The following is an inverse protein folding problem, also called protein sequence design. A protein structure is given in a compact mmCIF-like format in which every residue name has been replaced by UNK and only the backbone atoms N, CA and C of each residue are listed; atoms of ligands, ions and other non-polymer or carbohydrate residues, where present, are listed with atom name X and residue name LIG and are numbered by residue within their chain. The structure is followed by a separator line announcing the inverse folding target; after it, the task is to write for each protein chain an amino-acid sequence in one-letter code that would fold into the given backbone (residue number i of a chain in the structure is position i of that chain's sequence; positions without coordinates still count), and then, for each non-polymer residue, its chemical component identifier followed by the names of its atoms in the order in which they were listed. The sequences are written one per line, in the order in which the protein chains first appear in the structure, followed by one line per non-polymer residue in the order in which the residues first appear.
data_IF_175905918083
#
_entry.id   IF_175905918083
#
_cell.length_a   1.000
_cell.length_b   1.000
_cell.length_c   1.000
_cell.angle_alpha   90.00
_cell.angle_beta   90.00
_cell.angle_gamma   90.00
#
_symmetry.space_group_name_H-M   'P 1'
#
loop_
_entity.id
_entity.type
_entity.pdbx_description
1 polymer ?
#
# COMPACT_ATOMS: atom_id res chain seq x y z
N UNK A 1 6.92 10.49 -26.73
CA UNK A 1 7.29 9.88 -25.58
C UNK A 1 8.54 9.32 -26.03
N UNK A 2 9.19 10.07 -24.78
CA UNK A 2 11.19 9.66 -25.12
C UNK A 2 11.20 8.09 -25.05
N UNK A 3 11.87 7.23 -25.53
CA UNK A 3 12.07 6.05 -26.01
C UNK A 3 12.88 5.69 -24.57
N UNK A 4 12.12 4.81 -23.76
CA UNK A 4 12.78 3.78 -22.56
C UNK A 4 14.39 3.16 -22.57
N UNK A 5 15.31 3.60 -22.29
CA UNK A 5 16.63 2.83 -22.62
C UNK A 5 16.60 1.76 -21.57
N UNK A 6 16.04 0.70 -22.53
CA UNK A 6 16.63 -0.82 -21.97
C UNK A 6 18.23 -1.07 -21.76
N UNK A 7 18.28 -1.46 -20.70
CA UNK A 7 19.50 -2.83 -20.08
C UNK A 7 19.28 -3.34 -20.13
N UNK A 8 20.11 -5.06 -20.76
CA UNK A 8 19.75 -6.13 -21.25
C UNK A 8 21.22 -7.04 -20.85
N UNK A 9 20.98 -7.89 -20.28
CA UNK A 9 22.05 -8.65 -19.99
C UNK A 9 22.79 -9.03 -21.28
N UNK A 10 23.94 -10.10 -21.26
CA UNK A 10 24.23 -10.92 -23.04
C UNK A 10 23.49 -12.61 -22.70
N UNK A 11 22.95 -12.43 -23.55
CA UNK A 11 22.43 -13.87 -23.53
C UNK A 11 23.01 -15.12 -23.21
N UNK A 12 24.61 -15.13 -23.40
CA UNK A 12 25.72 -16.24 -23.39
C UNK A 12 25.84 -16.32 -21.79
N UNK A 13 25.66 -15.25 -21.45
CA UNK A 13 26.04 -15.36 -20.13
C UNK A 13 24.71 -15.97 -19.13
N UNK A 14 23.76 -14.93 -19.89
CA UNK A 14 22.30 -15.75 -18.63
C UNK A 14 22.24 -17.57 -18.92
N UNK A 15 22.44 -17.81 -20.65
CA UNK A 15 21.90 -19.34 -20.51
C UNK A 15 23.38 -20.45 -19.94
N UNK A 16 24.45 -19.58 -19.13
CA UNK A 16 24.89 -20.40 -18.39
C UNK A 16 23.95 -20.80 -17.10
N UNK A 17 23.27 -19.79 -16.89
CA UNK A 17 22.34 -20.50 -15.65
C UNK A 17 21.62 -21.05 -15.68
N UNK A 18 20.61 -21.23 -17.02
CA UNK A 18 19.86 -21.90 -17.18
C UNK A 18 19.66 -23.51 -16.75
N UNK A 19 20.48 -23.93 -17.19
CA UNK A 19 21.08 -25.10 -16.86
C UNK A 19 21.48 -25.64 -15.56
N UNK A 20 21.95 -24.35 -14.67
CA UNK A 20 22.09 -24.35 -12.92
C UNK A 20 21.03 -25.17 -12.23
N UNK A 21 20.94 -25.68 -11.35
CA UNK A 21 20.14 -26.31 -10.22
C UNK A 21 20.49 -24.60 -9.31
N UNK A 22 19.31 -24.45 -9.01
CA UNK A 22 19.51 -22.97 -7.88
C UNK A 22 19.48 -23.67 -6.67
N UNK A 23 21.16 -22.91 -5.95
CA UNK A 23 21.39 -23.06 -5.03
C UNK A 23 20.26 -22.68 -3.76
N UNK A 24 20.48 -23.55 -2.61
CA UNK A 24 19.68 -23.40 -1.33
C UNK A 24 18.66 -23.79 -1.77
N UNK A 25 17.52 -24.54 -1.32
CA UNK A 25 16.78 -24.60 -0.94
C UNK A 25 15.39 -24.86 -1.87
N UNK A 26 15.83 -24.53 -3.64
CA UNK A 26 15.41 -24.91 -4.48
C UNK A 26 15.53 -26.40 -4.98
N UNK A 27 15.97 -27.28 -4.36
CA UNK A 27 16.05 -28.84 -4.09
C UNK A 27 14.85 -29.59 -4.39
N UNK A 28 14.63 -29.99 -4.99
CA UNK A 28 13.36 -31.04 -5.16
C UNK A 28 12.49 -31.38 -4.18
N UNK A 29 11.05 -30.67 -4.56
CA UNK A 29 10.08 -30.72 -3.42
C UNK A 29 10.06 -31.64 -2.50
N UNK A 30 10.68 -32.91 -2.23
CA UNK A 30 10.81 -33.80 -1.16
C UNK A 30 11.77 -33.28 -0.05
N UNK A 31 13.42 -32.28 -0.30
CA UNK A 31 13.96 -32.45 0.85
C UNK A 31 13.89 -30.65 0.82
N UNK A 32 12.99 -29.65 0.54
CA UNK A 32 13.02 -28.43 0.48
C UNK A 32 11.69 -27.56 0.15
N UNK A 33 10.79 -28.26 0.05
CA UNK A 33 9.61 -27.86 -0.45
C UNK A 33 9.08 -26.14 0.20
N UNK A 34 9.39 -25.64 1.48
CA UNK A 34 9.48 -24.55 1.61
C UNK A 34 9.75 -22.64 0.70
N UNK A 35 10.98 -23.13 0.35
CA UNK A 35 11.95 -22.02 -0.40
C UNK A 35 11.17 -21.97 -1.77
N UNK A 36 11.04 -22.73 -2.18
CA UNK A 36 10.41 -23.61 -3.98
C UNK A 36 8.90 -22.67 -3.60
N UNK A 37 8.28 -23.72 -2.98
CA UNK A 37 6.82 -23.26 -2.84
C UNK A 37 6.65 -21.70 -2.86
N UNK A 38 7.36 -21.07 -1.92
CA UNK A 38 7.44 -19.45 -1.77
C UNK A 38 7.84 -19.11 -2.56
N UNK A 39 8.72 -19.03 -3.55
CA UNK A 39 9.49 -18.73 -4.64
C UNK A 39 8.47 -18.59 -5.49
N UNK A 40 7.77 -20.14 -5.86
CA UNK A 40 6.76 -20.28 -6.97
C UNK A 40 5.72 -19.56 -6.74
N UNK A 41 5.34 -19.20 -5.63
CA UNK A 41 3.99 -18.62 -5.78
C UNK A 41 4.12 -17.32 -5.09
N UNK A 42 4.96 -16.76 -4.52
CA UNK A 42 5.32 -15.28 -4.35
C UNK A 42 5.74 -14.31 -5.55
N UNK A 43 7.10 -14.84 -6.16
CA UNK A 43 8.13 -13.97 -6.56
C UNK A 43 8.11 -14.44 -8.33
N UNK A 44 7.56 -15.95 -8.56
CA UNK A 44 7.66 -15.78 -9.81
C UNK A 44 6.65 -15.65 -11.00
N UNK A 45 6.62 -15.05 -11.79
CA UNK A 45 5.35 -14.57 -12.63
C UNK A 45 5.07 -15.57 -13.85
N UNK A 46 4.29 -15.27 -14.18
CA UNK A 46 3.20 -15.99 -15.34
C UNK A 46 4.18 -15.56 -16.24
N UNK A 47 3.95 -16.37 -17.06
CA UNK A 47 5.03 -15.65 -18.93
C UNK A 47 3.76 -16.36 -19.49
N UNK A 48 3.97 -15.18 -20.85
CA UNK A 48 3.06 -15.43 -21.66
C UNK A 48 2.51 -16.46 -22.32
N UNK A 49 3.44 -17.71 -22.20
CA UNK A 49 3.10 -19.36 -22.14
C UNK A 49 2.42 -19.55 -21.23
N UNK A 50 1.98 -19.34 -20.67
CA UNK A 50 1.52 -20.21 -19.28
C UNK A 50 2.59 -20.98 -18.69
N UNK A 51 3.59 -20.55 -18.49
CA UNK A 51 4.43 -21.52 -17.58
C UNK A 51 4.90 -20.24 -16.67
N UNK A 52 5.65 -20.62 -15.55
CA UNK A 52 6.23 -19.56 -14.31
C UNK A 52 7.62 -19.45 -14.65
N UNK A 53 7.96 -18.54 -13.97
CA UNK A 53 9.54 -17.80 -13.97
C UNK A 53 10.35 -19.00 -13.34
N UNK A 54 11.48 -19.17 -13.69
CA UNK A 54 12.60 -19.66 -13.22
C UNK A 54 13.18 -19.21 -12.29
N UNK A 55 14.23 -19.83 -11.37
CA UNK A 55 15.24 -18.75 -11.17
C UNK A 55 16.11 -17.69 -11.59
N UNK A 56 16.95 -18.23 -12.37
CA UNK A 56 17.41 -17.28 -13.34
C UNK A 56 16.89 -16.16 -14.01
N UNK A 57 15.68 -16.51 -14.72
CA UNK A 57 14.68 -15.37 -14.94
C UNK A 57 14.09 -14.61 -14.18
N UNK A 58 13.68 -14.74 -12.91
CA UNK A 58 13.82 -13.76 -12.40
C UNK A 58 15.22 -13.00 -11.68
N UNK A 59 16.19 -13.52 -11.53
CA UNK A 59 17.33 -12.69 -11.40
C UNK A 59 17.86 -12.11 -12.64
N UNK A 60 17.10 -12.46 -14.09
CA UNK A 60 17.60 -11.86 -15.22
C UNK A 60 17.03 -10.65 -15.21
N UNK A 61 15.27 -10.63 -14.91
CA UNK A 61 14.21 -9.71 -14.76
C UNK A 61 14.58 -8.42 -14.07
N UNK A 62 15.12 -9.28 -12.69
CA UNK A 62 15.60 -8.09 -11.86
C UNK A 62 16.57 -7.07 -12.26
N UNK A 63 17.30 -7.51 -12.47
CA UNK A 63 19.01 -7.10 -12.46
C UNK A 63 18.75 -5.97 -13.72
N UNK A 64 18.07 -6.60 -15.03
CA UNK A 64 17.99 -6.05 -15.89
C UNK A 64 16.86 -4.52 -15.63
N UNK A 65 15.69 -4.81 -14.97
CA UNK A 65 15.07 -3.92 -14.47
C UNK A 65 15.48 -2.73 -13.45
N UNK A 66 16.76 -3.07 -12.65
CA UNK A 66 17.53 -2.24 -11.66
C UNK A 66 18.40 -1.29 -12.72
N UNK A 67 19.00 -2.24 -13.64
CA UNK A 67 19.98 -1.63 -14.57
C UNK A 67 19.40 -0.28 -15.50
N UNK A 68 18.26 -0.87 -15.89
CA UNK A 68 17.30 0.06 -17.28
C UNK A 68 16.73 0.81 -16.07
N UNK A 69 16.13 0.92 -15.15
CA UNK A 69 16.08 2.41 -14.53
C UNK A 69 17.48 3.47 -14.46
N UNK A 70 18.67 2.86 -13.65
CA UNK A 70 19.76 3.41 -13.89
C UNK A 70 20.02 4.31 -15.24
N UNK A 71 20.26 3.37 -15.92
CA UNK A 71 20.55 3.86 -17.43
C UNK A 71 19.26 4.99 -17.93
N UNK A 72 18.31 4.66 -17.57
CA UNK A 72 17.27 5.70 -18.14
C UNK A 72 17.50 7.23 -17.32
N UNK A 73 17.51 6.82 -16.14
CA UNK A 73 17.74 8.23 -15.20
C UNK A 73 18.88 9.15 -15.69
N UNK A 74 20.18 8.36 -15.69
CA UNK A 74 21.60 8.93 -16.36
C UNK A 74 21.59 9.61 -17.73
N UNK A 75 20.51 8.77 -18.79
CA UNK A 75 20.49 9.77 -20.10
C UNK A 75 19.33 10.93 -19.80
N UNK A 76 18.37 10.46 -19.82
CA UNK A 76 17.12 11.59 -18.84
C UNK A 76 17.92 12.89 -18.34
N UNK A 77 18.83 12.93 -17.53
CA UNK A 77 19.58 13.74 -16.99
C UNK A 77 20.71 14.20 -16.96
N UNK A 78 20.97 13.33 -18.29
CA UNK A 78 22.64 14.09 -19.22
C UNK A 78 23.60 13.63 -18.22
N UNK A 79 23.80 12.37 -17.33
CA UNK A 79 24.72 11.86 -16.62
C UNK A 79 25.68 10.94 -17.46
N UNK A 80 27.18 10.26 -17.16
CA UNK A 80 27.94 9.75 -17.18
C UNK A 80 27.12 8.41 -17.62
N UNK A 81 26.70 7.47 -18.57
CA UNK A 81 26.93 6.12 -18.67
C UNK A 81 27.75 5.31 -19.19
N UNK A 82 28.19 4.14 -18.60
CA UNK A 82 29.20 3.48 -19.49
C UNK A 82 28.75 1.86 -19.66
N UNK A 83 28.46 1.71 -20.62
CA UNK A 83 27.92 0.36 -20.56
C UNK A 83 28.96 -0.96 -20.72
N UNK A 84 30.02 -0.92 -20.78
CA UNK A 84 31.20 -1.50 -20.13
C UNK A 84 31.27 -2.24 -18.57
N UNK A 85 31.10 -1.05 -18.05
CA UNK A 85 30.92 -1.18 -16.42
C UNK A 85 29.90 -1.45 -16.04
N UNK A 86 28.69 -1.11 -16.53
CA UNK A 86 27.55 -1.14 -16.44
C UNK A 86 27.20 -2.80 -16.58
N UNK A 87 27.63 -3.39 -17.49
CA UNK A 87 27.59 -5.08 -18.10
C UNK A 87 28.63 -5.42 -16.45
N UNK A 88 29.65 -5.63 -16.54
CA UNK A 88 30.59 -5.80 -15.43
C UNK A 88 29.83 -6.06 -14.20
N UNK A 89 29.14 -5.15 -13.46
CA UNK A 89 28.30 -4.95 -12.29
C UNK A 89 27.42 -5.70 -12.28
N UNK A 90 26.33 -5.68 -13.52
CA UNK A 90 25.06 -6.61 -13.34
C UNK A 90 25.51 -7.61 -13.37
N UNK A 91 26.52 -7.95 -14.48
CA UNK A 91 27.01 -9.65 -14.38
C UNK A 91 26.86 -10.32 -12.83
N UNK A 92 28.16 -9.38 -12.23
CA UNK A 92 28.51 -9.60 -10.52
C UNK A 92 27.34 -9.87 -9.36
N UNK A 93 25.90 -8.57 -9.76
CA UNK A 93 25.18 -8.77 -9.44
C UNK A 93 24.21 -10.02 -9.57
N UNK A 94 23.94 -10.40 -10.95
CA UNK A 94 23.19 -11.40 -11.39
C UNK A 94 23.52 -12.99 -10.78
N UNK A 95 24.54 -12.95 -10.54
CA UNK A 95 25.35 -14.10 -10.38
C UNK A 95 25.65 -14.12 -8.71
N UNK A 96 25.48 -13.30 -7.91
CA UNK A 96 25.82 -12.90 -6.42
C UNK A 96 24.50 -13.01 -6.25
N UNK A 97 23.48 -12.90 -6.49
CA UNK A 97 21.58 -12.75 -6.59
C UNK A 97 21.12 -14.49 -6.86
N UNK A 98 21.61 -15.10 -7.97
CA UNK A 98 21.60 -16.04 -7.93
C UNK A 98 22.08 -17.04 -6.88
N UNK A 99 23.03 -17.22 -6.59
CA UNK A 99 23.75 -17.53 -5.50
C UNK A 99 23.12 -17.34 -4.12
N UNK A 100 22.10 -16.61 -4.09
CA UNK A 100 21.50 -15.94 -2.68
C UNK A 100 22.45 -15.27 -2.15
N UNK A 101 23.37 -14.73 -2.11
CA UNK A 101 24.40 -14.11 -1.56
C UNK A 101 23.86 -12.71 -1.21
N UNK A 102 22.73 -12.22 -2.12
CA UNK A 102 21.58 -11.26 -1.51
C UNK A 102 20.49 -11.32 -2.30
N UNK A 103 19.38 -10.40 -2.61
CA UNK A 103 18.51 -10.38 -3.02
C UNK A 103 17.54 -8.96 -2.30
N UNK A 104 17.43 -8.58 -3.45
CA UNK A 104 16.06 -7.05 -3.23
C UNK A 104 15.10 -7.20 -1.66
N UNK A 105 15.02 -6.65 -1.38
CA UNK A 105 13.55 -7.06 -0.67
C UNK A 105 12.02 -7.30 -1.34
N UNK A 106 11.59 -8.03 -0.95
CA UNK A 106 10.84 -9.14 -1.82
C UNK A 106 9.78 -8.31 -2.47
N UNK A 107 9.40 -6.84 -2.47
CA UNK A 107 8.86 -5.96 -3.48
C UNK A 107 9.76 -6.27 -4.63
N UNK A 108 10.86 -5.75 -4.38
CA UNK A 108 11.77 -5.71 -5.57
C UNK A 108 11.87 -6.73 -6.05
N UNK A 109 12.32 -7.83 -5.46
CA UNK A 109 12.10 -9.44 -6.92
C UNK A 109 10.46 -9.14 -7.43
N UNK A 110 9.80 -9.06 -6.79
CA UNK A 110 8.23 -9.22 -7.60
C UNK A 110 8.29 -8.25 -9.09
N UNK A 111 8.73 -6.95 -8.62
CA UNK A 111 7.99 -5.83 -9.45
C UNK A 111 9.34 -5.23 -10.57
N UNK A 112 10.60 -5.53 -9.91
CA UNK A 112 11.39 -4.87 -11.11
C UNK A 112 11.37 -5.32 -12.10
N UNK A 113 11.47 -4.92 -13.54
CA UNK A 113 11.61 -4.87 -14.31
C UNK A 113 10.60 -5.57 -15.24
N UNK A 114 8.99 -5.48 -14.22
CA UNK A 114 7.95 -6.06 -14.96
C UNK A 114 7.10 -4.51 -15.92
N UNK A 115 5.82 -4.78 -16.27
CA UNK A 115 5.20 -3.38 -17.06
C UNK A 115 4.85 -2.32 -15.85
N UNK A 116 4.85 -2.81 -14.55
CA UNK A 116 4.50 -1.43 -13.46
C UNK A 116 5.66 -0.40 -13.39
N UNK A 117 6.64 -1.25 -13.53
CA UNK A 117 8.29 -0.89 -13.61
C UNK A 117 8.58 0.16 -14.38
N UNK A 118 7.96 -0.51 -15.44
CA UNK A 118 8.98 -0.69 -16.94
C UNK A 118 8.20 0.70 -17.51
N UNK A 119 7.03 0.11 -18.49
CA UNK A 119 5.65 0.64 -18.52
C UNK A 119 5.27 1.97 -18.28
N UNK A 120 5.04 1.67 -16.86
CA UNK A 120 3.71 2.48 -16.39
C UNK A 120 4.44 3.55 -15.53
N UNK A 121 5.96 3.18 -15.18
CA UNK A 121 6.87 4.14 -14.64
C UNK A 121 6.79 4.54 -12.63
N UNK A 122 5.61 3.00 -12.54
CA UNK A 122 5.51 3.04 -11.25
C UNK A 122 6.30 2.75 -10.27
N UNK A 123 7.65 3.67 -9.46
CA UNK A 123 8.40 3.05 -8.66
C UNK A 123 7.80 3.34 -7.39
N UNK A 124 6.61 3.54 -6.77
CA UNK A 124 5.75 3.61 -5.68
C UNK A 124 5.59 1.89 -5.24
N UNK A 125 5.51 1.03 -6.81
CA UNK A 125 5.03 -0.15 -6.16
C UNK A 125 6.41 -0.68 -5.72
N UNK A 126 7.51 -0.45 -5.50
CA UNK A 126 8.85 -1.14 -4.90
C UNK A 126 8.65 -0.52 -3.71
N UNK A 127 8.33 -0.07 -2.95
CA UNK A 127 8.11 0.28 -1.59
C UNK A 127 7.24 -0.49 -1.03
N UNK A 128 7.79 -0.68 0.01
CA UNK A 128 7.03 -1.35 1.25
C UNK A 128 5.61 -0.81 2.15
N UNK A 129 6.77 0.36 2.47
CA UNK A 129 5.75 1.05 3.87
C UNK A 129 5.95 2.35 3.22
N UNK A 130 5.14 3.37 4.03
CA UNK A 130 4.94 4.30 3.83
C UNK A 130 4.22 5.46 4.93
N UNK A 131 4.45 6.35 5.08
CA UNK A 131 3.89 7.11 6.69
C UNK A 131 3.44 8.78 5.28
N UNK A 132 1.90 8.79 6.02
CA UNK A 132 1.29 10.10 5.44
C UNK A 132 0.76 10.90 6.97
N UNK A 133 0.99 11.94 7.02
CA UNK A 133 0.53 12.99 8.58
C UNK A 133 -0.62 13.45 7.73
N UNK A 134 -1.29 13.43 8.73
CA UNK A 134 -2.98 14.08 8.36
C UNK A 134 -2.99 15.40 8.71
N UNK A 135 -1.64 16.23 9.72
CA UNK A 135 -1.70 18.10 9.31
C UNK A 135 -1.47 18.42 8.13
N UNK A 136 -1.04 17.23 6.97
CA UNK A 136 -1.40 17.78 5.59
C UNK A 136 -2.76 17.84 5.07
N UNK A 137 -3.66 17.60 5.81
CA UNK A 137 -4.97 17.91 5.11
C UNK A 137 -4.98 19.17 4.38
N UNK A 138 -5.46 19.18 3.32
CA UNK A 138 -5.88 20.85 3.17
C UNK A 138 -7.19 21.17 2.73
N UNK A 139 -7.48 21.80 3.32
CA UNK A 139 -9.20 22.82 3.35
C UNK A 139 -9.54 22.74 1.96
N UNK A 140 -9.03 22.98 0.97
CA UNK A 140 -9.21 22.92 -0.53
C UNK A 140 -9.65 21.63 -1.12
N UNK A 141 -9.09 20.36 -0.59
CA UNK A 141 -9.09 19.23 -1.04
C UNK A 141 -8.63 17.77 0.41
N UNK A 142 -9.58 18.11 1.34
CA UNK A 142 -9.20 17.06 2.11
C UNK A 142 -8.94 15.73 2.00
N UNK A 143 -10.08 15.24 0.87
CA UNK A 143 -9.95 14.42 -0.26
C UNK A 143 -8.45 13.62 -0.44
N UNK A 144 -8.02 14.53 -0.86
CA UNK A 144 -6.82 13.94 -1.68
C UNK A 144 -5.95 13.13 -0.86
N UNK A 145 -5.69 13.55 0.57
CA UNK A 145 -5.00 12.44 1.59
C UNK A 145 -5.07 10.79 1.70
N UNK A 146 -6.56 10.80 1.56
CA UNK A 146 -7.31 9.56 1.77
C UNK A 146 -7.48 8.70 0.54
N UNK A 147 -7.48 9.43 -0.60
CA UNK A 147 -6.91 9.43 -2.10
C UNK A 147 -5.95 8.51 -2.63
N UNK A 148 -4.75 9.43 -1.70
CA UNK A 148 -4.01 8.78 -1.43
C UNK A 148 -3.39 7.55 -0.43
N UNK A 149 -4.14 7.47 0.13
CA UNK A 149 -3.72 6.25 0.79
C UNK A 149 -4.53 5.19 0.30
N UNK A 150 -5.46 4.96 0.11
CA UNK A 150 -5.74 4.24 -0.89
C UNK A 150 -5.42 3.83 -2.52
N UNK A 151 -4.58 5.24 -3.00
CA UNK A 151 -3.34 4.59 -4.11
C UNK A 151 -2.22 3.56 -3.53
N UNK A 152 -1.80 4.33 -2.56
CA UNK A 152 -0.40 3.46 -1.87
C UNK A 152 -1.11 1.90 -1.65
N UNK A 153 -2.04 1.79 -0.97
CA UNK A 153 -2.45 0.56 -0.65
C UNK A 153 -2.90 -0.15 -1.66
N UNK A 154 -3.87 0.07 -2.84
CA UNK A 154 -3.78 -0.69 -4.08
C UNK A 154 -2.80 -0.61 -4.73
N UNK A 155 -1.07 -0.67 -4.36
CA UNK A 155 0.02 -0.75 -4.88
C UNK A 155 0.72 -1.64 -3.99
N UNK A 156 -0.20 -2.41 -2.57
CA UNK A 156 0.19 -3.27 -1.61
C UNK A 156 1.21 -2.55 -0.81
N UNK A 157 1.54 -1.37 -0.67
CA UNK A 157 2.08 -0.06 0.10
C UNK A 157 1.45 -0.36 1.43
N UNK A 158 2.04 -1.08 2.92
CA UNK A 158 1.61 -0.50 4.07
C UNK A 158 2.21 0.68 4.37
N UNK A 159 0.85 1.42 4.72
CA UNK A 159 0.36 2.64 5.24
C UNK A 159 0.28 3.17 6.87
N UNK A 160 1.61 3.81 7.66
CA UNK A 160 0.83 4.44 8.33
C UNK A 160 0.70 5.75 8.36
N UNK A 161 -0.39 6.09 9.17
CA UNK A 161 -0.70 7.26 9.44
C UNK A 161 -0.99 8.28 11.01
N UNK A 162 -1.60 9.14 10.85
CA UNK A 162 -1.60 9.76 12.23
C UNK A 162 -2.92 10.48 12.11
N UNK A 163 -3.36 10.55 13.47
CA UNK A 163 -5.00 11.54 13.45
C UNK A 163 -4.59 12.78 14.34
N UNK A 164 -3.61 13.55 14.03
CA UNK A 164 -3.29 14.83 14.28
C UNK A 164 -3.79 16.40 13.47
N UNK A 165 -4.95 15.93 12.56
CA UNK A 165 -5.53 16.09 11.38
C UNK A 165 -6.57 16.66 12.22
N UNK A 166 -7.08 15.87 13.39
CA UNK A 166 -8.69 16.63 13.88
C UNK A 166 -8.21 17.79 14.69
N UNK A 167 -7.50 18.13 15.17
CA UNK A 167 -7.09 19.65 15.69
C UNK A 167 -7.02 20.97 14.68
N UNK A 168 -7.31 20.73 13.10
CA UNK A 168 -7.23 20.89 12.46
C UNK A 168 -9.11 21.57 12.02
N UNK A 169 -9.86 21.41 12.89
CA UNK A 169 -11.42 21.19 13.55
C UNK A 169 -11.94 20.84 12.00
N UNK A 170 -11.99 20.53 10.84
CA UNK A 170 -12.64 20.30 9.43
C UNK A 170 -13.80 19.70 10.20
N UNK A 171 -14.92 20.65 9.79
CA UNK A 171 -16.52 20.61 9.83
C UNK A 171 -16.79 19.59 8.86
N UNK A 172 -17.68 18.22 9.52
CA UNK A 172 -18.41 17.62 8.60
C UNK A 172 -19.74 18.39 8.22
N UNK A 173 -19.77 18.44 6.96
CA UNK A 173 -21.27 18.96 6.41
C UNK A 173 -21.81 17.64 5.48
N UNK A 174 -23.01 17.73 5.11
CA UNK A 174 -24.41 17.51 4.64
C UNK A 174 -23.92 17.73 2.84
N UNK A 175 -23.79 17.22 2.19
CA UNK A 175 -24.15 17.73 0.93
C UNK A 175 -25.08 18.55 0.49
N UNK A 176 -25.15 19.50 -0.52
CA UNK A 176 -26.38 20.05 -0.58
C UNK A 176 -27.12 20.89 -1.81
N UNK A 177 -25.74 20.76 -2.61
CA UNK A 177 -25.86 20.90 -4.20
C UNK A 177 -26.23 19.97 -4.83
N UNK A 178 -26.87 20.05 -6.43
CA UNK A 178 -27.33 18.87 -6.79
C UNK A 178 -26.68 17.75 -7.25
N UNK A 179 -27.40 16.74 -7.40
CA UNK A 179 -26.30 15.47 -7.41
C UNK A 179 -25.42 15.26 -8.80
N UNK A 180 -23.97 14.71 -8.46
CA UNK A 180 -23.33 14.84 -10.01
C UNK A 180 -23.12 13.28 -9.77
N UNK A 181 -22.91 12.84 -11.04
CA UNK A 181 -23.00 11.41 -11.36
C UNK A 181 -21.59 11.19 -11.89
N UNK A 182 -20.47 10.47 -11.44
CA UNK A 182 -19.30 10.47 -11.45
C UNK A 182 -19.47 8.87 -11.99
N UNK A 183 -18.73 8.76 -13.51
CA UNK A 183 -18.38 7.91 -14.34
C UNK A 183 -17.22 6.92 -14.01
N UNK A 184 -16.91 5.79 -13.29
CA UNK A 184 -15.91 5.71 -12.66
C UNK A 184 -15.13 4.69 -13.88
N UNK A 185 -14.08 5.14 -14.47
CA UNK A 185 -13.05 4.28 -15.41
C UNK A 185 -12.84 3.10 -14.64
N UNK A 186 -12.72 1.73 -14.84
CA UNK A 186 -12.03 0.41 -14.99
C UNK A 186 -10.27 0.44 -14.87
N UNK A 187 -9.92 1.64 -13.51
CA UNK A 187 -8.19 1.73 -13.59
C UNK A 187 -8.23 1.87 -11.87
N UNK A 188 -6.93 2.20 -11.64
CA UNK A 188 -6.86 2.59 -10.46
C UNK A 188 -7.50 3.85 -10.01
N UNK A 189 -6.58 4.32 -11.00
CA UNK A 189 -7.17 6.00 -10.72
C UNK A 189 -8.23 6.82 -10.65
N UNK A 190 -9.23 5.90 -11.18
CA UNK A 190 -10.91 5.89 -11.64
C UNK A 190 -11.28 5.72 -9.93
N UNK A 191 -10.97 4.56 -9.38
CA UNK A 191 -10.88 4.21 -7.83
C UNK A 191 -10.79 4.89 -6.92
N UNK A 192 -9.78 5.78 -6.73
CA UNK A 192 -9.31 6.74 -6.08
C UNK A 192 -9.85 8.24 -6.01
N UNK A 193 -9.71 8.25 -7.24
CA UNK A 193 -10.78 9.97 -7.70
C UNK A 193 -12.07 9.65 -7.04
N UNK A 194 -12.57 8.68 -7.08
CA UNK A 194 -14.34 8.17 -6.59
C UNK A 194 -14.22 8.38 -5.28
N UNK A 195 -13.00 7.86 -4.61
CA UNK A 195 -13.04 8.10 -2.98
C UNK A 195 -12.78 9.70 -2.52
N UNK A 196 -12.01 10.15 -3.53
CA UNK A 196 -11.65 11.66 -2.95
C UNK A 196 -13.15 12.92 -3.45
N UNK A 197 -13.41 12.43 -4.55
CA UNK A 197 -14.87 13.51 -4.65
C UNK A 197 -16.15 12.96 -3.68
N UNK A 198 -16.08 11.38 -2.87
CA UNK A 198 -16.75 11.33 -1.87
C UNK A 198 -16.83 11.94 -0.72
N UNK A 199 -15.52 11.61 -0.13
CA UNK A 199 -14.89 12.51 1.12
C UNK A 199 -14.90 14.27 0.86
N UNK A 200 -14.14 14.82 -0.36
CA UNK A 200 -15.10 15.94 -0.70
C UNK A 200 -15.87 16.49 -0.63
N UNK A 201 -17.09 15.33 -0.82
CA UNK A 201 -18.05 16.21 -0.87
C UNK A 201 -19.43 16.31 1.06
N UNK A 202 -18.25 15.45 1.60
CA UNK A 202 -18.58 15.60 3.11
C UNK A 202 -17.59 16.69 4.11
N UNK A 203 -15.90 16.66 3.63
CA UNK A 203 -15.46 17.80 4.30
C UNK A 203 -15.08 19.53 3.50
N UNK A 204 -16.05 19.11 2.58
CA UNK A 204 -15.80 20.85 1.54
C UNK A 204 -18.07 21.30 2.15
N UNK A 205 -17.79 22.95 2.68
CA UNK A 205 -19.05 23.16 2.41
C UNK A 205 -19.62 23.05 0.87
N UNK A 206 -20.92 23.29 0.89
CA UNK A 206 -21.29 23.36 -0.23
C UNK A 206 -21.21 22.93 -1.83
N UNK A 207 -21.23 21.21 -1.22
CA UNK A 207 -20.66 20.80 -2.15
C UNK A 207 -21.51 19.62 -3.18
N UNK A 208 -21.63 18.63 -4.48
CA UNK A 208 -22.66 18.13 -4.22
C UNK A 208 -22.91 16.62 -3.87
N UNK A 209 -24.07 16.35 -4.36
CA UNK A 209 -24.37 14.63 -3.72
C UNK A 209 -23.48 13.82 -4.53
N UNK A 210 -22.83 12.75 -4.30
CA UNK A 210 -21.87 12.12 -5.18
C UNK A 210 -22.46 11.25 -5.84
N UNK A 211 -23.02 11.04 -6.74
CA UNK A 211 -23.40 9.31 -7.53
C UNK A 211 -22.56 8.47 -8.27
N UNK A 212 -22.49 7.46 -8.08
CA UNK A 212 -21.15 7.00 -8.56
C UNK A 212 -21.87 5.65 -9.78
N UNK A 213 -21.44 5.85 -11.17
CA UNK A 213 -21.86 4.75 -11.98
C UNK A 213 -20.38 3.91 -12.03
N UNK A 214 -20.93 2.24 -11.81
CA UNK A 214 -19.74 1.63 -11.53
C UNK A 214 -19.68 0.22 -12.85
N UNK A 215 -20.74 0.94 -14.08
CA UNK A 215 -20.73 -0.55 -15.34
C UNK A 215 -19.48 -0.39 -16.10
N UNK A 216 -18.38 0.47 -15.72
CA UNK A 216 -17.42 0.03 -16.55
C UNK A 216 -16.17 -0.74 -15.56
N UNK A 217 -16.65 -0.85 -14.65
CA UNK A 217 -15.71 -1.58 -14.02
C UNK A 217 -15.45 -3.02 -14.15
N UNK A 218 -14.21 -4.02 -14.62
CA UNK A 218 -14.78 -4.47 -14.86
C UNK A 218 -15.28 -6.14 -13.74
N UNK A 219 -15.74 -7.41 -14.12
CA UNK A 219 -15.99 -8.17 -13.26
C UNK A 219 -15.06 -8.95 -12.93
N UNK A 220 -15.87 -9.94 -10.99
CA UNK A 220 -15.02 -10.58 -10.54
C UNK A 220 -14.63 -11.39 -11.34
N UNK A 221 -13.12 -11.60 -11.17
CA UNK A 221 -12.51 -13.20 -11.72
C UNK A 221 -11.82 -12.55 -13.12
N UNK A 222 -12.35 -11.25 -13.49
CA UNK A 222 -11.34 -10.77 -14.75
C UNK A 222 -9.93 -10.61 -14.04
N UNK A 223 -8.77 -10.74 -15.38
CA UNK A 223 -7.14 -10.86 -15.11
C UNK A 223 -7.12 -9.73 -15.37
N UNK A 224 -6.16 -9.43 -14.32
CA UNK A 224 -5.56 -7.82 -13.91
C UNK A 224 -3.94 -8.20 -14.66
N UNK A 225 -4.01 -7.40 -15.57
CA UNK A 225 -2.91 -7.34 -16.72
C UNK A 225 -1.54 -6.86 -16.54
N UNK A 226 -1.56 -5.74 -15.35
CA UNK A 226 -0.26 -5.33 -14.72
C UNK A 226 0.38 -5.60 -13.72
N UNK A 227 -0.80 -5.70 -12.99
CA UNK A 227 -0.08 -6.52 -11.03
C UNK A 227 0.28 -7.88 -11.41
N UNK A 228 -1.20 -8.75 -12.16
CA UNK A 228 -1.54 -9.86 -11.70
C UNK A 228 -2.35 -10.13 -10.48
N UNK A 229 -3.17 -11.84 -10.85
CA UNK A 229 -4.19 -12.29 -10.00
C UNK A 229 -5.48 -11.66 -11.00
N UNK A 230 -6.73 -11.62 -9.88
CA UNK A 230 -7.63 -11.15 -10.79
C UNK A 230 -8.67 -10.23 -9.84
N UNK A 231 -9.48 -9.22 -10.61
CA UNK A 231 -10.52 -8.66 -10.19
C UNK A 231 -11.24 -8.95 -9.32
N UNK A 232 -11.58 -7.78 -8.18
CA UNK A 232 -12.96 -8.60 -7.35
C UNK A 232 -14.08 -7.75 -7.86
N UNK A 233 -14.05 -7.40 -8.54
CA UNK A 233 -15.49 -6.84 -9.32
C UNK A 233 -15.73 -5.30 -8.74
N UNK A 234 -16.97 -4.86 -9.11
CA UNK A 234 -17.10 -3.28 -8.36
C UNK A 234 -17.54 -3.53 -7.00
N UNK A 235 -18.04 -4.80 -6.54
CA UNK A 235 -18.58 -4.73 -5.26
C UNK A 235 -17.66 -4.42 -3.93
N UNK A 236 -17.00 -4.25 -3.92
CA UNK A 236 -15.72 -3.47 -2.84
C UNK A 236 -16.04 -2.20 -2.93
N UNK A 237 -15.77 -1.64 -3.68
CA UNK A 237 -15.91 -0.03 -4.41
C UNK A 237 -17.37 0.47 -3.85
N UNK A 238 -18.11 -0.36 -4.56
CA UNK A 238 -19.76 0.26 -3.86
C UNK A 238 -19.64 -0.09 -2.15
N UNK A 239 -19.40 -1.14 -1.78
CA UNK A 239 -19.64 -1.45 -0.13
C UNK A 239 -18.70 -0.01 0.60
N UNK A 240 -17.60 0.38 0.28
CA UNK A 240 -16.54 1.26 0.42
C UNK A 240 -17.35 2.46 0.54
N UNK A 241 -18.29 2.88 -1.11
CA UNK A 241 -18.91 4.26 -0.93
C UNK A 241 -19.70 4.34 0.41
N UNK A 242 -20.89 3.10 0.33
CA UNK A 242 -22.02 2.87 1.32
C UNK A 242 -21.37 3.27 2.50
N UNK A 243 -20.64 2.47 2.76
CA UNK A 243 -19.72 2.47 4.61
C UNK A 243 -19.44 4.07 4.86
N UNK A 244 -18.53 4.81 3.64
CA UNK A 244 -18.53 6.26 4.04
C UNK A 244 -19.45 6.73 4.18
N UNK A 245 -20.66 6.75 3.13
CA UNK A 245 -21.97 7.74 3.25
C UNK A 245 -22.11 7.04 4.47
N UNK A 246 -22.27 6.04 5.60
CA UNK A 246 -23.09 5.79 6.81
C UNK A 246 -22.18 6.24 7.97
N UNK A 247 -20.90 6.22 7.62
CA UNK A 247 -19.99 6.47 8.78
C UNK A 247 -19.72 7.80 8.76
N UNK A 248 -19.67 8.83 7.96
CA UNK A 248 -19.41 9.86 7.98
C UNK A 248 -20.79 10.89 7.62
N UNK A 249 -21.36 10.32 6.85
CA UNK A 249 -22.95 10.91 6.49
C UNK A 249 -23.86 11.44 7.69
N UNK A 250 -24.00 9.96 8.26
CA UNK A 250 -24.76 10.50 9.48
C UNK A 250 -23.78 11.36 10.60
N UNK A 251 -22.69 11.78 10.36
CA UNK A 251 -22.24 13.01 11.37
C UNK A 251 -22.01 14.38 10.88
N UNK A 252 -23.14 14.77 9.99
CA UNK A 252 -23.23 16.05 9.49
C UNK A 252 -23.34 16.71 10.57
N UNK A 253 -22.68 17.76 11.49
CA UNK A 253 -22.63 19.35 11.65
C UNK A 253 -21.55 18.88 12.79
N UNK A 254 -20.82 17.67 12.87
CA UNK A 254 -19.89 17.07 13.66
C UNK A 254 -18.22 18.15 12.97
N UNK A 255 -17.28 17.74 13.81
CA UNK A 255 -15.78 17.69 13.50
C UNK A 255 -15.09 16.60 13.21
N UNK A 256 -14.17 16.23 12.31
CA UNK A 256 -13.65 15.24 11.63
C UNK A 256 -12.43 15.04 12.84
N UNK A 257 -12.78 14.04 13.78
CA UNK A 257 -11.93 13.44 14.93
C UNK A 257 -11.05 12.04 15.06
N UNK A 258 -10.25 11.76 15.62
CA UNK A 258 -9.32 10.88 15.41
C UNK A 258 -10.29 9.33 14.47
N UNK A 259 -11.16 9.46 15.33
CA UNK A 259 -12.40 7.81 15.07
C UNK A 259 -12.70 8.00 13.53
N UNK A 260 -13.32 9.63 13.21
CA UNK A 260 -13.50 9.82 11.88
C UNK A 260 -12.43 9.30 10.81
N UNK A 261 -10.92 9.82 11.18
CA UNK A 261 -10.01 9.68 10.39
C UNK A 261 -9.69 8.21 10.19
N UNK A 262 -9.72 7.41 11.03
CA UNK A 262 -9.29 6.16 11.35
C UNK A 262 -10.14 5.82 10.45
N UNK A 263 -11.42 5.71 10.89
CA UNK A 263 -12.28 5.18 10.11
C UNK A 263 -12.84 4.57 8.83
N UNK A 264 -12.34 6.22 8.10
CA UNK A 264 -12.02 6.45 7.02
C UNK A 264 -10.59 5.38 5.98
N UNK A 265 -9.93 5.57 6.57
CA UNK A 265 -8.80 4.73 6.65
C UNK A 265 -8.87 3.43 6.14
N UNK A 266 -9.66 2.58 7.53
CA UNK A 266 -9.58 1.50 7.91
C UNK A 266 -10.87 0.87 6.51
N UNK A 267 -11.67 1.62 6.52
CA UNK A 267 -12.59 1.35 5.14
C UNK A 267 -11.99 1.32 4.15
N UNK A 268 -10.98 2.03 3.30
CA UNK A 268 -10.45 2.00 2.54
C UNK A 268 -9.57 1.03 2.41
N UNK A 269 -8.87 0.36 3.33
CA UNK A 269 -7.66 -0.87 3.51
C UNK A 269 -8.72 -1.89 3.49
N UNK A 270 -10.04 -1.80 4.21
CA UNK A 270 -10.95 -2.90 3.79
C UNK A 270 -11.44 -3.58 1.94
N UNK A 271 -11.83 -2.48 1.82
CA UNK A 271 -11.94 -1.89 0.55
C UNK A 271 -11.03 -3.16 -0.46
N UNK A 272 -9.73 -2.68 0.03
CA UNK A 272 -8.77 -3.11 -1.19
C UNK A 272 -7.67 -4.18 -0.69
N UNK A 273 -8.16 -4.77 0.30
CA UNK A 273 -7.54 -6.28 0.57
C UNK A 273 -8.92 -7.19 0.30
N UNK A 274 -10.38 -6.84 0.01
CA UNK A 274 -11.29 -7.46 -0.17
C UNK A 274 -11.18 -8.85 -1.49
N UNK A 275 -10.30 -8.49 -2.37
CA UNK A 275 -10.15 -9.26 -3.62
C UNK A 275 -9.10 -10.14 -3.49
N UNK A 276 -8.38 -10.39 -1.80
CA UNK A 276 -7.18 -11.20 -1.70
C UNK A 276 -5.98 -11.16 -2.83
N UNK A 277 -5.93 -10.12 -3.55
CA UNK A 277 -4.98 -10.15 -4.72
C UNK A 277 -3.66 -9.17 -3.82
N UNK A 278 -3.98 -8.34 -2.93
CA UNK A 278 -3.29 -6.96 -2.20
C UNK A 278 -3.23 -7.89 -0.89
N UNK A 279 -2.31 -7.38 -0.22
CA UNK A 279 -1.86 -7.99 1.58
C UNK A 279 -1.43 -6.51 2.03
N UNK A 280 -1.91 -5.37 2.03
CA UNK A 280 -2.24 -4.05 3.06
C UNK A 280 -2.33 -4.17 4.24
N UNK A 281 -1.87 -3.19 4.77
CA UNK A 281 -1.69 -2.99 6.48
C UNK A 281 -2.25 -1.69 6.90
N UNK A 282 -2.45 -1.23 7.51
CA UNK A 282 -2.75 0.15 8.13
C UNK A 282 -2.13 0.11 9.75
N UNK A 283 -1.22 1.36 9.61
CA UNK A 283 -1.02 1.75 11.38
C UNK A 283 -1.40 2.88 11.85
N UNK A 284 -2.21 3.15 12.86
CA UNK A 284 -3.25 4.28 13.18
C UNK A 284 -1.92 4.82 14.16
N UNK A 285 -1.43 5.96 14.28
CA UNK A 285 -1.04 6.65 15.22
C UNK A 285 -1.63 7.90 15.78
N UNK A 286 -2.05 7.74 17.14
CA UNK A 286 -2.54 8.39 18.07
C UNK A 286 -1.83 9.22 19.07
N UNK A 287 -2.44 10.13 20.24
CA UNK A 287 -1.96 10.02 21.67
C UNK A 287 -2.66 9.70 22.84
N UNK A 288 -1.93 9.30 23.46
CA UNK A 288 -2.33 8.64 24.80
C UNK A 288 -3.61 9.53 25.26
N UNK A 289 -3.69 11.07 25.16
CA UNK A 289 -4.77 11.74 25.67
C UNK A 289 -5.99 11.42 24.91
N UNK A 290 -5.99 10.94 24.00
CA UNK A 290 -7.20 10.99 23.16
C UNK A 290 -7.80 9.86 23.80
N UNK A 291 -8.75 10.01 24.54
CA UNK A 291 -9.99 8.77 24.87
C UNK A 291 -10.66 7.93 23.95
N UNK A 292 -10.93 8.58 22.64
CA UNK A 292 -11.60 8.26 21.59
C UNK A 292 -10.95 7.42 20.80
N UNK A 293 -9.40 7.56 20.49
CA UNK A 293 -8.62 6.74 19.86
C UNK A 293 -8.30 5.53 20.90
N UNK A 294 -8.43 5.50 22.01
CA UNK A 294 -7.66 4.84 22.82
C UNK A 294 -8.79 3.75 23.02
N UNK A 295 -9.99 4.04 22.92
CA UNK A 295 -10.98 3.49 22.64
C UNK A 295 -12.11 2.42 21.70
N UNK A 296 -11.37 3.01 20.63
CA UNK A 296 -11.46 2.28 18.76
C UNK A 296 -11.76 1.03 18.27
N UNK A 297 -11.20 -0.14 19.66
CA UNK A 297 -11.10 -1.32 19.39
C UNK A 297 -11.93 -2.12 20.61
N UNK A 298 -12.75 -0.46 21.61
CA UNK A 298 -13.84 -1.34 22.58
C UNK A 298 -15.17 -2.07 21.73
N UNK A 299 -15.09 -2.85 21.57
CA UNK A 299 -16.76 -4.14 21.10
C UNK A 299 -18.12 -3.42 21.94
N UNK A 300 -17.86 -2.69 22.93
CA UNK A 300 -19.52 -2.37 23.84
C UNK A 300 -19.31 -1.11 23.35
N UNK A 301 -18.37 0.13 23.13
CA UNK A 301 -18.51 1.44 22.93
C UNK A 301 -18.48 1.76 21.35
N UNK A 302 -18.17 0.75 20.49
CA UNK A 302 -17.95 0.56 19.14
C UNK A 302 -18.19 -0.47 18.86
N UNK A 303 -19.59 -1.30 18.80
CA UNK A 303 -19.95 -2.57 18.55
C UNK A 303 -19.85 -2.37 16.57
N UNK A 304 -20.45 -1.48 16.00
CA UNK A 304 -20.31 -1.84 14.65
C UNK A 304 -18.87 -1.71 13.90
N UNK A 305 -18.30 -0.97 14.34
CA UNK A 305 -16.51 -1.22 14.02
C UNK A 305 -15.40 -2.40 14.38
N UNK A 306 -15.75 -3.28 15.44
CA UNK A 306 -15.81 -4.56 15.72
C UNK A 306 -16.54 -5.13 15.97
N UNK A 307 -17.46 -5.26 14.54
CA UNK A 307 -18.25 -6.45 14.47
C UNK A 307 -17.78 -7.80 13.73
N UNK A 308 -18.27 -9.00 14.24
CA UNK A 308 -17.47 -10.30 13.34
C UNK A 308 -18.68 -10.80 13.07
N UNK A 309 -19.93 -10.23 12.86
CA UNK A 309 -20.77 -10.68 11.74
C UNK A 309 -20.33 -10.79 10.45
N UNK A 310 -20.35 -12.12 10.04
CA UNK A 310 -20.06 -12.00 8.23
C UNK A 310 -20.71 -11.35 7.34
N UNK A 311 -22.12 -11.02 7.30
CA UNK A 311 -22.96 -10.03 6.64
C UNK A 311 -22.53 -8.65 7.03
N UNK A 312 -22.06 -8.28 8.16
CA UNK A 312 -22.02 -6.77 8.57
C UNK A 312 -20.38 -6.67 9.15
N UNK A 313 -19.34 -7.22 8.37
CA UNK A 313 -18.26 -6.88 9.20
C UNK A 313 -17.46 -5.98 9.61
N UNK A 314 -17.26 -5.49 10.77
CA UNK A 314 -17.05 -4.35 11.31
C UNK A 314 -15.06 -4.04 10.11
N UNK A 315 -14.41 -3.07 10.56
CA UNK A 315 -13.02 -2.52 10.01
C UNK A 315 -12.57 -2.55 10.49
N UNK A 316 -12.31 -2.35 12.55
CA UNK A 316 -11.01 -1.90 12.99
C UNK A 316 -10.24 -3.03 13.16
N UNK A 317 -10.41 -3.84 12.81
CA UNK A 317 -9.55 -4.86 12.11
C UNK A 317 -7.84 -4.44 11.22
N UNK A 318 -8.52 -3.64 11.21
CA UNK A 318 -7.64 -3.54 9.21
C UNK A 318 -6.17 -2.71 10.00
N UNK A 319 -6.14 -1.76 11.11
CA UNK A 319 -5.54 -1.36 11.05
C UNK A 319 -4.99 -1.35 12.82
N UNK A 320 -3.35 -1.44 12.74
CA UNK A 320 -3.21 -1.23 13.86
C UNK A 320 -2.98 -0.23 14.92
N UNK A 321 -3.38 -0.04 16.38
CA UNK A 321 -2.95 1.19 16.90
C UNK A 321 -2.33 1.01 17.39
N UNK A 322 -1.59 2.33 17.56
CA UNK A 322 -0.28 2.77 18.77
C UNK A 322 -0.38 3.83 19.03
N UNK A 323 0.22 4.57 20.25
CA UNK A 323 0.90 5.42 20.28
C UNK A 323 1.78 6.26 20.62
N UNK A 324 2.12 7.39 20.62
CA UNK A 324 3.84 8.28 20.81
C UNK A 324 3.83 7.82 21.96
N UNK A 325 5.28 7.61 22.09
CA UNK A 325 5.42 7.11 23.72
C UNK A 325 7.10 7.17 23.98
N UNK A 326 7.62 7.99 25.44
CA UNK A 326 9.16 8.79 25.68
C UNK A 326 9.43 7.59 26.69
N UNK A 327 11.02 7.60 26.35
CA UNK A 327 11.73 6.72 27.95
C UNK A 327 10.96 7.17 28.64
N UNK A 328 10.55 6.36 30.11
CA UNK A 328 9.19 6.76 31.40
C UNK A 328 8.07 7.08 31.22
N UNK A 329 7.83 6.98 30.07
CA UNK A 329 6.11 6.34 30.28
C UNK A 329 5.47 5.67 30.77
N UNK A 330 4.70 6.01 31.55
CA UNK A 330 4.08 4.61 32.34
C UNK A 330 2.97 3.86 31.77
N UNK A 331 3.14 2.25 31.43
CA UNK A 331 2.41 1.33 30.89
C UNK A 331 1.48 1.37 31.91
N UNK A 332 1.14 1.56 33.72
CA UNK A 332 0.06 0.58 34.01
C UNK A 332 -1.10 1.33 33.60
N UNK A 333 -0.78 2.70 33.11
CA UNK A 333 -1.96 3.45 32.59
C UNK A 333 -2.83 2.46 31.52
N UNK A 334 -2.30 1.94 30.26
CA UNK A 334 -3.24 1.16 29.29
C UNK A 334 -2.56 -0.32 29.72
N UNK A 335 -2.30 -0.58 30.72
CA UNK A 335 -2.56 -2.67 30.60
C UNK A 335 -4.02 -3.15 30.88
N UNK A 336 -4.74 -2.83 31.22
CA UNK A 336 -6.33 -3.17 31.38
C UNK A 336 -6.59 -2.99 29.90
N UNK A 337 -6.49 -1.95 28.57
CA UNK A 337 -6.57 -1.87 27.27
C UNK A 337 -5.88 -2.83 26.55
N UNK A 338 -4.28 -2.79 26.74
CA UNK A 338 -3.93 -4.13 26.54
C UNK A 338 -4.22 -5.28 26.69
N UNK A 339 -4.49 -5.78 27.67
CA UNK A 339 -4.88 -7.05 28.18
C UNK A 339 -6.48 -7.29 27.39
N UNK A 340 -7.09 -6.64 27.29
CA UNK A 340 -8.81 -6.51 27.00
C UNK A 340 -8.64 -6.65 25.01
N UNK A 341 -8.08 -5.84 24.07
CA UNK A 341 -7.45 -6.08 22.82
C UNK A 341 -6.31 -5.80 22.10
N UNK A 342 -5.52 -6.42 22.80
CA UNK A 342 -3.86 -6.19 22.51
C UNK A 342 -3.42 -5.19 22.00
N UNK A 343 -3.79 -3.62 21.86
CA UNK A 343 -3.57 -2.25 22.04
C UNK A 343 -4.09 -1.12 22.96
N UNK A 344 -3.48 -0.26 23.12
CA UNK A 344 -2.31 0.26 22.22
C UNK A 344 -1.23 -0.33 21.84
N UNK A 345 -0.34 -0.37 20.66
CA UNK A 345 0.91 -0.49 20.79
C UNK A 345 1.76 0.75 21.04
N UNK A 346 3.07 0.52 21.13
CA UNK A 346 3.84 2.24 21.58
C UNK A 346 5.04 2.42 20.52
N UNK A 347 5.10 3.59 20.53
CA UNK A 347 6.23 3.98 19.39
C UNK A 347 7.14 4.87 20.38
N UNK A 348 8.27 4.76 20.62
CA UNK A 348 9.06 5.30 21.13
C UNK A 348 9.89 6.67 20.68
N UNK A 349 9.41 7.46 20.24
CA UNK A 349 9.65 8.53 19.61
C UNK A 349 10.98 8.99 19.88
N UNK A 350 11.78 9.52 21.01
CA UNK A 350 13.08 10.12 21.24
C UNK A 350 13.76 8.75 20.89
N UNK A 351 13.72 7.33 20.72
CA UNK A 351 13.97 6.41 20.77
C UNK A 351 14.64 5.90 19.06
N UNK A 352 13.61 6.33 18.32
CA UNK A 352 13.11 6.14 17.34
C UNK A 352 14.11 7.54 16.35
N UNK A 353 13.78 8.98 16.87
CA UNK A 353 14.92 10.11 16.60
C UNK A 353 16.26 9.85 16.72
N UNK A 354 16.67 9.34 17.82
CA UNK A 354 18.02 9.37 18.29
C UNK A 354 18.35 8.31 17.69
N UNK A 355 18.14 6.95 17.25
CA UNK A 355 18.37 5.96 17.01
C UNK A 355 17.97 5.12 15.96
N UNK A 356 16.96 5.64 15.39
CA UNK A 356 16.68 5.25 13.92
C UNK A 356 17.76 5.35 12.49
N UNK A 357 17.23 4.41 11.76
CA UNK A 357 17.74 4.17 10.25
C UNK A 357 18.69 5.59 9.81
N UNK A 358 17.42 6.27 9.88
CA UNK A 358 17.79 7.74 9.27
C UNK A 358 17.71 8.80 10.76
N UNK A 359 18.80 9.59 10.44
CA UNK A 359 18.46 10.41 11.92
C UNK A 359 17.95 11.76 11.12
N UNK A 360 17.07 11.63 10.98
CA UNK A 360 16.56 13.10 10.73
C UNK A 360 16.37 14.12 12.25
N UNK A 361 16.33 15.80 11.62
CA UNK A 361 16.14 16.58 12.28
C UNK A 361 14.94 16.69 13.28
N UNK A 362 15.11 16.31 14.84
CA UNK A 362 13.46 16.53 15.30
C UNK A 362 12.56 17.95 14.35
N UNK A 363 11.62 17.59 13.88
CA UNK A 363 10.92 18.57 13.35
C UNK A 363 9.99 19.00 14.94
N UNK A 364 10.31 20.26 14.75
CA UNK A 364 9.61 21.38 15.79
C UNK A 364 8.46 21.70 15.89
#
# INVERSE_FOLDING_TARGET
MSDFFSFKLPEDFVEKYKAQESPFGFKDAAENSLGEITFIRTYSRMKEDGTKERWHEVCRRVIEGMYSVQKNHAKENRLPWNDYKAQKSAQEAFQRMFELKWTPPGRGMWAFGTPMTMEKKNSAALQNCAMVSTKDLDKNDPGALFAWVMDALMLGIGVGFDTVGQDKNFSIYAPTEPEQVFEIPDTREGWVESVRLLINSYLRPNQSIQKFNYDLIRPLGAPIKGFGGVASGPAPLIKLHEQIDRVIGSRGGETLDSRAIVDLVNLIGTCVVSGNVRRSATLALGTAGDETFMNLKNSEMFPERNSFDPENPGWAWMSNNSISAEVGTKYEDYVDLITENGEPGFIWLDVARNYGRLKDAPDG
#
